data_IF_875496549318
#
_entry.id   IF_875496549318
#
_cell.length_a   1.000
_cell.length_b   1.000
_cell.length_c   1.000
_cell.angle_alpha   90.00
_cell.angle_beta   90.00
_cell.angle_gamma   90.00
#
_symmetry.space_group_name_H-M   'P 1'
#
loop_
_entity.id
_entity.type
_entity.pdbx_description
1 polymer ?
#
# COMPACT_ATOMS: atom_id res chain seq x y z
N UNK A 1 0.97 2.50 11.61
CA UNK A 1 0.81 2.81 10.21
C UNK A 1 -1.12 3.01 10.44
N UNK A 2 -1.81 2.25 10.95
CA UNK A 2 -3.55 2.68 11.00
C UNK A 2 -3.63 3.61 11.42
N UNK A 3 -3.47 4.08 12.70
CA UNK A 3 -3.29 5.39 13.24
C UNK A 3 -2.77 6.88 12.11
N UNK A 4 -1.98 6.56 10.92
CA UNK A 4 -1.81 7.64 10.40
C UNK A 4 -2.92 7.33 9.15
N UNK A 5 -2.96 6.23 8.48
CA UNK A 5 -4.22 5.93 7.64
C UNK A 5 -5.92 7.08 8.24
N UNK A 6 -5.55 6.95 9.33
CA UNK A 6 -6.90 7.06 10.09
C UNK A 6 -6.89 8.85 9.81
N UNK A 7 -5.37 9.69 10.19
CA UNK A 7 -5.22 10.99 10.41
C UNK A 7 -5.40 11.34 8.53
N UNK A 8 -5.43 10.36 7.39
CA UNK A 8 -5.69 11.35 6.40
C UNK A 8 -7.04 10.51 5.99
N UNK A 9 -7.53 10.77 6.88
CA UNK A 9 -9.18 10.40 6.51
C UNK A 9 -9.72 9.18 5.94
N UNK A 10 -9.05 7.93 5.54
CA UNK A 10 -9.17 6.98 5.13
C UNK A 10 -10.55 6.16 6.55
N UNK A 11 -11.69 5.72 5.60
CA UNK A 11 -12.35 4.93 6.11
C UNK A 11 -12.96 3.84 5.24
N UNK A 12 -11.86 3.46 4.32
CA UNK A 12 -12.02 1.98 3.46
C UNK A 12 -10.70 1.72 2.56
N UNK A 13 -10.37 0.47 2.93
CA UNK A 13 -9.59 0.23 2.43
C UNK A 13 -9.87 -1.78 1.46
N UNK A 14 -9.10 -1.80 0.30
CA UNK A 14 -8.97 -3.27 -0.09
C UNK A 14 -7.69 -4.01 0.19
N UNK A 15 -7.82 -5.35 0.27
CA UNK A 15 -7.11 -6.04 0.17
C UNK A 15 -7.08 -7.40 0.91
N UNK A 16 -5.18 -8.02 0.38
CA UNK A 16 -5.55 -9.79 0.95
C UNK A 16 -4.12 -9.83 1.87
N UNK A 17 -4.74 -10.44 2.96
CA UNK A 17 -3.25 -10.82 3.73
C UNK A 17 -2.24 -11.58 3.47
N UNK A 18 -1.57 -11.69 4.00
CA UNK A 18 -0.09 -12.90 3.80
C UNK A 18 1.16 -12.73 4.98
N UNK A 19 1.98 -12.96 4.52
CA UNK A 19 2.82 -13.54 5.97
C UNK A 19 3.66 -12.56 6.35
N UNK A 20 4.22 -11.34 5.41
CA UNK A 20 5.08 -10.10 5.30
C UNK A 20 4.01 -9.01 6.03
N UNK A 21 2.57 -9.19 5.74
CA UNK A 21 1.84 -7.77 6.56
C UNK A 21 0.58 -8.24 7.66
N UNK A 22 1.16 -9.19 7.88
CA UNK A 22 0.30 -9.88 9.30
C UNK A 22 0.16 -9.42 10.01
N UNK A 23 1.16 -8.43 10.43
CA UNK A 23 0.99 -7.83 12.13
C UNK A 23 0.63 -6.31 11.54
N UNK A 24 0.33 -6.13 10.41
CA UNK A 24 -0.70 -4.54 9.92
C UNK A 24 -2.18 -5.25 10.00
N UNK A 25 -2.14 -6.74 9.65
CA UNK A 25 -3.89 -6.96 9.30
C UNK A 25 -4.23 -6.92 10.98
N UNK A 26 -3.29 -7.82 12.23
CA UNK A 26 -3.76 -7.94 13.52
C UNK A 26 -3.96 -6.66 14.15
N UNK A 27 -3.26 -5.11 13.82
CA UNK A 27 -3.34 -4.37 14.27
C UNK A 27 -5.17 -3.67 13.53
N UNK A 28 -5.20 -3.72 12.12
CA UNK A 28 -6.54 -3.69 11.50
C UNK A 28 -7.54 -3.87 12.32
N UNK A 29 -7.37 -5.23 12.86
CA UNK A 29 -8.34 -5.38 13.92
C UNK A 29 -8.91 -5.25 15.11
N UNK A 30 -8.04 -4.23 15.66
CA UNK A 30 -8.14 -3.11 16.19
C UNK A 30 -8.48 -1.46 16.52
N UNK A 31 -8.83 -1.41 15.19
CA UNK A 31 -9.03 -0.38 14.52
C UNK A 31 -10.50 -0.60 13.27
N UNK A 32 -11.31 -1.84 13.31
CA UNK A 32 -12.67 -1.98 12.99
C UNK A 32 -13.71 -1.24 12.74
N UNK A 33 -13.29 -0.56 13.76
CA UNK A 33 -14.92 0.55 13.84
C UNK A 33 -14.38 2.12 13.86
N UNK A 34 -13.20 2.44 13.09
CA UNK A 34 -12.83 3.81 11.86
C UNK A 34 -12.33 2.81 10.63
N UNK A 35 -11.51 2.05 10.54
CA UNK A 35 -10.99 1.47 8.84
C UNK A 35 -11.99 0.24 8.37
N UNK A 36 -12.37 0.36 7.66
CA UNK A 36 -13.70 -0.92 7.07
C UNK A 36 -12.70 -1.28 6.09
N UNK A 37 -12.59 -2.96 6.06
CA UNK A 37 -11.72 -3.73 5.07
C UNK A 37 -12.24 -4.14 4.56
N UNK A 38 -11.83 -4.36 3.54
CA UNK A 38 -12.67 -5.09 2.34
C UNK A 38 -12.00 -6.20 1.54
N UNK A 39 -12.17 -7.29 2.02
CA UNK A 39 -11.33 -8.87 1.73
C UNK A 39 -12.04 -8.89 0.43
N UNK A 40 -10.03 -8.78 -0.67
CA UNK A 40 -10.55 -9.40 -2.04
C UNK A 40 -10.00 -11.28 -2.09
N UNK A 41 -10.42 -11.20 -3.18
CA UNK A 41 -9.72 -12.54 -3.67
C UNK A 41 -8.22 -12.78 -4.65
N UNK A 42 -8.23 -11.42 -4.96
CA UNK A 42 -6.92 -11.50 -6.05
C UNK A 42 -6.45 -9.97 -5.12
N UNK A 43 -5.34 -9.45 -5.63
CA UNK A 43 -4.69 -8.46 -4.81
C UNK A 43 -4.99 -7.36 -6.24
N UNK A 44 -5.06 -7.93 -7.32
CA UNK A 44 -5.06 -7.35 -8.47
C UNK A 44 -6.61 -6.25 -7.94
N UNK A 45 -7.63 -7.27 -7.83
CA UNK A 45 -8.98 -6.42 -7.68
C UNK A 45 -9.47 -5.53 -6.61
N UNK A 46 -7.97 -5.62 -5.82
CA UNK A 46 -7.98 -5.09 -4.70
C UNK A 46 -7.73 -3.40 -5.03
N UNK A 47 -6.27 -3.58 -6.03
CA UNK A 47 -6.08 -2.24 -6.93
C UNK A 47 -7.33 -1.92 -7.44
N UNK A 48 -8.19 -2.96 -8.38
CA UNK A 48 -8.71 -1.97 -8.98
C UNK A 48 -10.43 -1.55 -8.53
N UNK A 49 -11.01 -2.14 -7.21
CA UNK A 49 -11.34 -1.41 -6.20
C UNK A 49 -11.11 -0.47 -5.83
N UNK A 50 -10.23 0.00 -5.53
CA UNK A 50 -9.38 1.45 -4.94
C UNK A 50 -9.53 2.45 -5.30
N UNK A 51 -9.57 1.91 -6.98
CA UNK A 51 -9.59 2.70 -8.21
C UNK A 51 -10.71 2.77 -8.40
N UNK A 52 -12.09 2.22 -8.33
CA UNK A 52 -13.37 2.70 -8.48
C UNK A 52 -13.85 3.19 -7.36
N UNK A 53 -13.27 3.42 -6.32
CA UNK A 53 -13.40 3.86 -4.96
C UNK A 53 -13.12 5.26 -4.88
N UNK A 54 -11.90 5.30 -5.36
CA UNK A 54 -11.08 6.86 -5.50
C UNK A 54 -12.09 7.99 -6.67
N UNK A 55 -12.75 7.29 -7.63
CA UNK A 55 -13.34 8.22 -8.79
C UNK A 55 -14.16 8.00 -8.31
N UNK A 56 -15.05 7.30 -7.41
CA UNK A 56 -16.78 7.80 -7.22
C UNK A 56 -16.82 8.61 -5.49
N UNK A 57 -15.76 8.59 -5.05
CA UNK A 57 -15.77 9.27 -3.63
C UNK A 57 -14.93 10.52 -3.85
N UNK A 58 -14.26 10.85 -4.46
CA UNK A 58 -13.40 11.97 -4.89
C UNK A 58 -12.00 11.50 -3.26
N UNK A 59 -12.04 10.34 -3.10
CA UNK A 59 -10.76 10.11 -1.96
C UNK A 59 -9.80 9.54 -2.47
N UNK A 60 -8.80 9.60 -1.51
CA UNK A 60 -7.68 8.27 -2.24
C UNK A 60 -8.24 6.96 -1.95
N UNK A 61 -7.99 6.12 -2.81
CA UNK A 61 -8.11 4.71 -3.15
C UNK A 61 -6.99 3.91 -2.10
N UNK A 62 -7.14 3.05 -1.39
CA UNK A 62 -6.31 2.65 -0.25
C UNK A 62 -5.76 0.63 -1.19
N UNK A 63 -5.13 0.16 -1.34
CA UNK A 63 -4.80 -1.10 -1.29
C UNK A 63 -3.66 -1.48 -0.80
N UNK A 64 -4.07 -2.87 0.27
CA UNK A 64 -3.27 -3.28 1.20
C UNK A 64 -2.98 -4.85 0.95
N UNK A 65 -1.49 -5.08 0.49
CA UNK A 65 -0.99 -6.47 0.26
C UNK A 65 0.72 -7.06 0.95
N UNK A 66 0.50 -8.43 1.09
CA UNK A 66 1.82 -8.75 1.00
C UNK A 66 2.94 -8.48 0.25
N UNK A 67 4.10 -9.01 0.38
CA UNK A 67 5.17 -8.70 -0.25
C UNK A 67 5.22 -9.61 -1.51
N UNK A 68 5.92 -9.46 -2.29
CA UNK A 68 6.57 -10.69 -3.65
C UNK A 68 5.06 -10.78 -4.59
N UNK A 69 4.32 -11.87 -4.53
CA UNK A 69 3.40 -12.32 -5.62
C UNK A 69 2.29 -11.44 -4.87
N UNK A 70 2.29 -11.06 -4.19
CA UNK A 70 1.13 -10.06 -3.39
C UNK A 70 1.27 -9.06 -4.05
N UNK A 71 2.58 -8.11 -4.20
CA UNK A 71 2.80 -7.20 -4.49
C UNK A 71 2.58 -7.12 -6.20
N UNK A 72 3.21 -8.07 -6.89
CA UNK A 72 3.42 -8.34 -8.48
C UNK A 72 1.84 -8.24 -8.98
N UNK A 73 1.05 -8.69 -8.20
CA UNK A 73 -0.30 -8.71 -8.58
C UNK A 73 -0.90 -7.46 -8.79
N UNK A 74 -0.74 -6.09 -8.18
CA UNK A 74 -0.89 -5.02 -8.18
C UNK A 74 -0.90 -3.81 -9.51
N UNK A 75 0.65 -4.89 -10.07
CA UNK A 75 0.91 -4.18 -11.04
C UNK A 75 -0.20 -3.49 -11.95
N UNK A 76 -0.98 -4.22 -12.67
CA UNK A 76 -1.57 -3.93 -13.63
C UNK A 76 -2.74 -2.95 -13.17
N UNK A 77 -3.48 -2.72 -12.08
CA UNK A 77 -4.08 -1.70 -11.30
C UNK A 77 -3.31 -0.49 -11.29
N UNK A 78 -2.07 -0.77 -10.75
CA UNK A 78 -1.31 0.45 -10.76
C UNK A 78 -1.14 0.95 -11.66
N UNK A 79 -0.65 0.64 -12.80
CA UNK A 79 -0.23 0.98 -14.29
C UNK A 79 -1.56 1.77 -14.60
N UNK A 80 -2.52 1.10 -14.56
CA UNK A 80 -4.22 1.42 -14.90
C UNK A 80 -4.27 3.00 -14.40
N UNK A 81 -4.26 3.18 -12.82
CA UNK A 81 -4.64 4.00 -12.30
C UNK A 81 -3.60 5.13 -12.31
N UNK A 82 -2.28 4.84 -13.03
CA UNK A 82 -1.07 6.54 -13.35
C UNK A 82 -1.77 6.92 -15.07
N UNK A 83 -2.32 6.06 -15.78
CA UNK A 83 -2.83 6.52 -17.33
C UNK A 83 -4.15 7.39 -16.94
N UNK A 84 -5.20 6.61 -15.92
CA UNK A 84 -6.03 7.57 -15.67
C UNK A 84 -6.18 8.29 -14.77
N UNK A 85 -4.63 8.73 -14.44
CA UNK A 85 -5.02 9.94 -13.22
C UNK A 85 -5.40 9.63 -11.91
N UNK A 86 -5.60 8.42 -11.62
CA UNK A 86 -6.26 8.00 -10.16
C UNK A 86 -5.76 7.97 -8.95
N UNK A 87 -5.96 8.74 -8.29
CA UNK A 87 -5.18 8.58 -7.12
C UNK A 87 -4.94 7.41 -5.64
N UNK A 88 -4.51 6.67 -6.04
CA UNK A 88 -4.27 5.44 -5.09
C UNK A 88 -3.16 5.65 -4.01
N UNK A 89 -3.28 4.69 -3.36
CA UNK A 89 -1.56 4.29 -2.70
C UNK A 89 -2.12 2.63 -1.85
N UNK A 90 -1.33 2.39 -2.99
CA UNK A 90 -0.65 0.75 -2.68
C UNK A 90 0.24 0.51 -1.49
N UNK A 91 0.01 -0.21 -0.18
CA UNK A 91 0.57 -0.26 0.94
C UNK A 91 1.04 -1.78 0.69
N UNK A 92 2.43 -2.30 0.66
CA UNK A 92 2.42 -3.36 0.28
C UNK A 92 3.64 -4.37 1.63
N UNK A 93 3.69 -5.08 1.45
CA UNK A 93 4.88 -5.26 2.91
C UNK A 93 5.82 -6.21 1.95
N UNK A 94 6.78 -6.43 2.94
CA UNK A 94 8.36 -7.04 2.56
C UNK A 94 8.82 -7.53 3.34
N UNK A 95 10.08 -8.53 2.69
CA UNK A 95 10.98 -9.07 3.74
C UNK A 95 11.19 -8.03 4.57
N UNK A 96 12.22 -8.70 6.05
CA UNK A 96 13.02 -8.05 7.26
C UNK A 96 13.84 -7.58 6.08
N UNK A 97 14.54 -6.09 6.29
CA UNK A 97 14.99 -5.33 6.36
C UNK A 97 16.75 -5.89 5.94
N UNK A 98 17.30 -6.81 6.70
CA UNK A 98 18.51 -7.77 6.60
C UNK A 98 18.23 -8.52 5.59
N UNK A 99 17.20 -9.06 4.90
CA UNK A 99 16.71 -10.30 3.46
C UNK A 99 16.73 -9.35 2.32
N UNK A 100 16.62 -7.68 2.20
CA UNK A 100 16.96 -7.13 1.26
C UNK A 100 17.79 -7.08 0.51
N UNK A 101 17.75 -7.53 -1.09
CA UNK A 101 18.64 -7.47 -2.01
C UNK A 101 19.26 -9.32 -1.91
N UNK A 102 18.62 -10.13 -1.19
CA UNK A 102 19.48 -11.81 -0.72
C UNK A 102 18.71 -12.40 -1.99
N UNK A 103 17.68 -12.32 -2.70
CA UNK A 103 16.23 -12.81 -3.16
C UNK A 103 15.82 -13.98 -2.39
N UNK A 104 15.08 -13.28 -1.10
CA UNK A 104 14.81 -14.05 -0.46
C UNK A 104 13.24 -15.09 -0.59
N UNK A 105 12.52 -15.78 0.33
CA UNK A 105 11.37 -16.48 -0.30
C UNK A 105 10.33 -14.61 -0.44
N UNK A 106 9.16 -14.67 -1.26
CA UNK A 106 8.71 -13.75 -1.72
C UNK A 106 9.48 -12.16 -1.93
N UNK A 107 10.83 -12.03 -1.79
CA UNK A 107 11.12 -11.04 -1.92
C UNK A 107 10.90 -10.25 -3.60
N UNK A 108 10.72 -9.05 -4.42
CA UNK A 108 10.78 -8.55 -4.76
C UNK A 108 10.81 -7.05 -4.51
N UNK A 109 12.00 -6.85 -5.77
CA UNK A 109 12.39 -4.79 -5.89
C UNK A 109 11.18 -4.31 -6.40
N UNK A 110 10.26 -4.20 -5.60
CA UNK A 110 8.63 -3.45 -5.82
C UNK A 110 8.82 -1.67 -6.46
N UNK A 111 9.78 -1.16 -5.98
CA UNK A 111 10.56 0.08 -5.68
C UNK A 111 10.55 -0.10 -7.37
N UNK A 112 11.44 -0.88 -7.99
CA UNK A 112 12.20 -0.72 -9.08
C UNK A 112 10.82 -1.29 -10.16
N UNK A 113 10.27 -1.70 -9.78
CA UNK A 113 9.48 -2.24 -11.01
C UNK A 113 7.99 -1.33 -10.60
N UNK A 114 7.88 -0.41 -10.05
CA UNK A 114 6.75 0.40 -9.97
C UNK A 114 7.09 1.78 -10.32
N UNK A 115 8.74 1.90 -10.35
CA UNK A 115 9.22 3.47 -10.52
C UNK A 115 8.19 3.98 -11.98
N UNK A 116 8.68 3.37 -13.13
CA UNK A 116 7.62 3.65 -13.96
C UNK A 116 6.56 4.07 -14.08
N UNK A 117 5.70 3.40 -12.99
CA UNK A 117 3.47 3.31 -13.48
C UNK A 117 3.15 4.27 -11.87
N UNK A 118 4.10 5.24 -11.38
CA UNK A 118 3.57 5.27 -10.36
C UNK A 118 4.25 7.27 -10.04
N UNK A 119 3.25 7.85 -9.62
CA UNK A 119 4.23 9.48 -9.02
C UNK A 119 5.31 8.96 -8.11
N UNK A 120 5.35 8.11 -7.24
CA UNK A 120 6.52 8.18 -5.94
C UNK A 120 6.21 6.27 -5.88
N UNK A 121 7.48 5.98 -4.90
CA UNK A 121 7.13 4.70 -5.27
C UNK A 121 9.01 4.75 -3.65
N UNK A 122 8.06 4.33 -2.70
CA UNK A 122 9.26 4.56 -1.39
C UNK A 122 9.21 2.93 -0.34
N UNK A 123 10.27 2.76 -0.36
CA UNK A 123 10.50 1.99 0.67
C UNK A 123 11.19 1.98 1.97
N UNK A 124 10.11 1.78 2.95
CA UNK A 124 10.11 2.22 4.14
C UNK A 124 10.92 1.15 5.11
N UNK A 125 12.17 1.51 5.65
CA UNK A 125 13.25 0.85 6.38
C UNK A 125 13.05 0.92 7.92
N UNK A 126 12.21 1.76 8.49
CA UNK A 126 12.54 2.43 10.05
C UNK A 126 11.38 2.18 10.78
N UNK A 127 10.24 2.46 11.13
CA UNK A 127 9.35 2.43 11.93
C UNK A 127 8.96 4.43 12.39
N UNK A 128 9.69 4.87 12.40
CA UNK A 128 9.84 5.99 12.69
C UNK A 128 9.13 6.77 11.52
N UNK A 129 9.53 6.03 10.14
CA UNK A 129 9.63 7.06 9.32
C UNK A 129 8.08 6.27 8.82
N UNK A 130 7.21 5.73 8.91
CA UNK A 130 5.53 5.14 8.63
C UNK A 130 4.79 6.72 8.76
N UNK A 131 5.08 7.10 9.74
CA UNK A 131 3.85 8.33 9.38
C UNK A 131 4.21 9.44 8.49
N UNK A 132 5.86 9.71 8.20
CA UNK A 132 5.77 10.53 7.36
C UNK A 132 5.58 10.35 6.19
N UNK A 133 6.18 8.77 5.60
CA UNK A 133 5.85 8.21 4.24
C UNK A 133 4.20 8.19 3.67
N UNK A 134 3.80 7.89 4.96
CA UNK A 134 1.94 7.85 4.52
C UNK A 134 1.58 9.16 4.25
N UNK A 135 2.11 10.52 5.08
CA UNK A 135 1.36 11.73 4.86
C UNK A 135 1.98 12.02 3.61
N UNK A 136 3.17 11.78 3.47
CA UNK A 136 4.14 12.05 1.72
C UNK A 136 2.99 11.47 0.81
N UNK A 137 3.01 10.01 0.52
CA UNK A 137 2.04 9.14 -0.40
C UNK A 137 0.63 10.00 -0.51
N UNK A 138 -0.30 9.90 0.30
CA UNK A 138 -1.23 11.29 0.31
C UNK A 138 -1.44 12.40 -0.63
N UNK A 139 -0.43 13.16 0.00
CA UNK A 139 -0.24 14.21 -0.50
C UNK A 139 0.55 14.24 -2.03
N UNK A 140 1.01 13.44 -2.52
CA UNK A 140 1.61 13.67 -3.36
C UNK A 140 0.71 12.38 -4.23
N UNK A 141 0.13 11.76 -4.14
CA UNK A 141 -1.03 10.85 -4.98
C UNK A 141 -1.93 12.05 -5.72
N UNK A 142 -2.79 13.13 -4.56
CA UNK A 142 -3.63 14.06 -4.80
C UNK A 142 -2.77 15.10 -5.49
N UNK A 143 -1.78 15.49 -5.27
CA UNK A 143 -1.38 16.87 -5.69
C UNK A 143 -1.01 16.97 -7.25
N UNK A 144 -1.25 18.18 -7.92
CA UNK A 144 -0.80 18.43 -9.26
C UNK A 144 -2.49 16.84 -10.07
N UNK A 145 -1.55 16.44 -11.03
CA UNK A 145 -1.70 15.40 -11.66
C UNK A 145 -2.17 13.97 -10.48
N UNK A 146 -3.31 13.49 -10.71
CA UNK A 146 -3.33 12.36 -9.49
C UNK A 146 -2.57 11.06 -10.18
N UNK A 147 -2.79 10.44 -9.46
CA UNK A 147 -1.94 9.16 -9.77
C UNK A 147 -1.31 8.08 -8.64
N UNK A 148 -1.25 6.84 -8.95
CA UNK A 148 -0.42 5.88 -7.74
C UNK A 148 0.80 6.33 -7.11
N UNK A 149 0.63 6.02 -5.38
CA UNK A 149 1.67 6.22 -4.66
C UNK A 149 2.04 4.36 -4.22
N UNK A 150 2.85 4.46 -4.26
CA UNK A 150 3.77 2.97 -3.82
C UNK A 150 3.92 2.68 -2.64
N UNK A 151 4.11 2.10 -1.51
CA UNK A 151 5.02 2.37 -0.03
C UNK A 151 5.15 0.51 -0.04
N UNK A 152 6.29 0.42 -0.04
CA UNK A 152 7.43 -0.74 -0.08
C UNK A 152 7.65 -0.56 1.74
N UNK A 153 6.89 -1.98 2.72
CA UNK A 153 7.35 -2.06 4.31
C UNK A 153 8.12 -3.25 4.47
N UNK A 154 9.17 -2.76 4.93
CA UNK A 154 9.84 -3.62 5.60
C UNK A 154 9.35 -4.49 6.48
N UNK A 155 9.50 -5.90 6.83
CA UNK A 155 8.60 -6.70 8.17
C UNK A 155 9.03 -5.93 9.62
N UNK A 156 10.02 -5.29 9.83
CA UNK A 156 10.28 -4.39 10.91
C UNK A 156 9.42 -3.75 11.18
N UNK A 157 8.98 -2.42 10.44
CA UNK A 157 8.08 -1.52 10.00
C UNK A 157 6.76 -1.72 10.36
N UNK A 158 6.53 -3.44 10.40
CA UNK A 158 4.96 -3.57 10.79
C UNK A 158 4.37 -4.31 12.22
N UNK A 159 6.07 -4.65 12.48
CA UNK A 159 5.60 -5.59 13.85
C UNK A 159 6.60 -4.66 14.77
N UNK A 160 7.14 -3.40 14.53
CA UNK A 160 7.43 -2.57 16.19
C UNK A 160 6.21 -2.43 16.39
N UNK A 161 6.42 -2.08 18.31
CA UNK A 161 5.76 -1.25 19.10
C UNK A 161 5.34 0.06 18.76
#
# INVERSE_FOLDING_TARGET
MMRSLEYQGVKTLFGYPGGSIMPTFDALYHHKDTLNHILVRHEQGAAHAAQGFARVSGEVGVCLVTSGPGATNTITGIADAMIDSTPIVVIAGQVGASFLGTDAFQEVDLVGITQPITKWSYQIRRAEDVAWAVARAFYIAKSGRPGPVVLDFANECTSGD
#
